data_IF_662673204839
#
_entry.id   IF_662673204839
#
_cell.length_a   1.000
_cell.length_b   1.000
_cell.length_c   1.000
_cell.angle_alpha   90.00
_cell.angle_beta   90.00
_cell.angle_gamma   90.00
#
_symmetry.space_group_name_H-M   'P 1'
#
loop_
_entity.id
_entity.type
_entity.pdbx_description
1 polymer ?
#
# COMPACT_ATOMS: atom_id res chain seq x y z
N UNK A 1 23.93 -6.79 26.47
CA UNK A 1 24.15 -7.69 25.61
C UNK A 1 25.48 -7.19 25.38
N UNK A 2 26.36 -8.60 25.44
CA UNK A 2 27.55 -8.11 25.05
C UNK A 2 27.58 -8.13 22.94
N UNK A 3 28.57 -7.04 22.50
CA UNK A 3 29.14 -7.16 21.40
C UNK A 3 29.78 -7.66 20.85
N UNK A 4 29.30 -8.89 19.51
CA UNK A 4 30.36 -9.75 19.01
C UNK A 4 30.80 -8.12 17.35
N UNK A 5 32.12 -8.07 17.91
CA UNK A 5 32.29 -6.65 16.18
C UNK A 5 33.37 -8.05 15.42
N UNK A 6 32.93 -7.77 14.23
CA UNK A 6 33.90 -8.30 12.76
C UNK A 6 34.12 -7.78 11.94
N UNK A 7 35.48 -7.15 12.33
CA UNK A 7 36.32 -6.52 10.91
C UNK A 7 36.24 -6.81 9.56
N UNK A 8 36.44 -5.79 8.88
CA UNK A 8 36.12 -6.18 7.14
C UNK A 8 37.63 -6.55 6.69
N UNK A 9 37.02 -7.28 5.13
CA UNK A 9 37.65 -8.55 4.50
C UNK A 9 37.61 -9.59 4.87
N UNK A 10 37.04 -10.26 6.09
CA UNK A 10 36.49 -11.22 5.80
C UNK A 10 35.03 -11.70 5.57
N UNK A 11 34.85 -12.95 5.21
CA UNK A 11 33.85 -13.76 5.31
C UNK A 11 33.36 -14.89 5.76
N UNK A 12 32.66 -14.29 6.95
CA UNK A 12 31.74 -15.58 7.33
C UNK A 12 30.90 -16.75 6.59
N UNK A 13 31.62 -17.59 6.58
CA UNK A 13 30.90 -18.78 5.97
C UNK A 13 29.96 -19.78 6.29
N UNK A 14 28.38 -20.28 6.17
CA UNK A 14 27.75 -21.36 6.57
C UNK A 14 27.00 -20.84 7.88
N UNK A 15 25.79 -21.42 7.86
CA UNK A 15 24.67 -20.77 9.02
C UNK A 15 25.29 -20.28 9.93
N UNK A 16 24.69 -19.02 10.67
CA UNK A 16 24.89 -18.72 11.68
C UNK A 16 23.70 -17.87 12.75
N UNK A 17 23.75 -18.63 13.73
CA UNK A 17 22.80 -18.65 14.88
C UNK A 17 23.55 -17.35 15.93
N UNK A 18 22.62 -16.51 16.06
CA UNK A 18 22.71 -14.95 16.84
C UNK A 18 22.17 -16.13 18.38
N UNK A 19 23.07 -15.90 19.79
CA UNK A 19 22.53 -16.01 21.27
C UNK A 19 21.63 -15.08 21.17
N UNK A 20 20.65 -14.99 22.34
CA UNK A 20 19.79 -13.95 22.91
C UNK A 20 20.72 -13.18 23.23
N UNK A 21 20.56 -11.43 22.96
CA UNK A 21 21.00 -10.56 23.72
C UNK A 21 22.44 -9.76 22.81
N UNK A 22 22.68 -10.85 22.25
CA UNK A 22 23.88 -10.31 21.59
C UNK A 22 24.00 -9.52 20.18
N UNK A 23 24.95 -8.21 20.27
CA UNK A 23 24.83 -7.19 18.96
C UNK A 23 25.78 -7.88 18.20
N UNK A 24 25.78 -8.61 16.91
CA UNK A 24 26.86 -8.52 15.99
C UNK A 24 26.78 -7.13 14.81
N UNK A 25 27.99 -7.03 15.37
CA UNK A 25 28.13 -5.64 14.35
C UNK A 25 29.49 -5.73 13.53
N UNK A 26 29.59 -5.56 12.19
CA UNK A 26 30.27 -5.57 11.40
C UNK A 26 30.94 -3.98 11.13
N UNK A 27 32.41 -4.25 10.74
CA UNK A 27 32.79 -2.82 10.52
C UNK A 27 32.05 -1.80 9.40
N UNK A 28 31.24 -2.26 8.40
CA UNK A 28 30.41 -1.25 7.85
C UNK A 28 29.57 -0.50 8.62
N UNK A 29 29.65 -1.03 9.92
CA UNK A 29 28.65 0.34 10.56
C UNK A 29 29.71 1.54 11.71
N UNK A 30 30.96 0.77 12.04
CA UNK A 30 31.63 1.30 12.73
C UNK A 30 31.70 0.70 14.06
N UNK A 31 32.32 0.75 15.11
CA UNK A 31 32.00 0.64 16.37
C UNK A 31 32.37 1.87 17.41
N UNK A 32 31.44 2.02 18.16
CA UNK A 32 31.65 3.39 19.57
C UNK A 32 31.53 2.12 20.74
N UNK A 33 32.08 2.17 21.48
CA UNK A 33 32.33 1.49 22.81
C UNK A 33 33.13 2.32 23.54
N UNK A 34 32.98 2.24 25.11
CA UNK A 34 34.01 3.28 26.00
C UNK A 34 35.41 3.24 25.61
N UNK A 35 36.18 2.14 25.64
CA UNK A 35 37.58 2.30 25.01
C UNK A 35 38.33 1.98 23.85
N UNK A 36 36.73 1.92 22.58
CA UNK A 36 37.31 1.62 21.23
C UNK A 36 36.22 2.13 20.35
N UNK A 37 36.81 3.40 19.22
CA UNK A 37 36.46 3.62 18.35
C UNK A 37 36.80 2.61 17.12
N UNK A 38 35.68 2.50 16.28
CA UNK A 38 36.01 1.83 15.31
C UNK A 38 35.45 2.45 13.78
N UNK A 39 35.94 3.34 13.05
CA UNK A 39 35.10 4.07 12.32
C UNK A 39 34.81 3.02 11.30
N UNK A 40 33.41 3.48 10.55
CA UNK A 40 33.13 2.56 9.29
C UNK A 40 34.20 2.32 8.31
N UNK A 41 34.19 1.07 8.12
CA UNK A 41 34.67 0.59 6.85
C UNK A 41 34.20 -0.48 5.94
N UNK A 42 35.02 -1.01 5.41
CA UNK A 42 34.43 -2.16 4.29
C UNK A 42 33.70 -3.40 5.23
N UNK A 43 31.91 -3.44 4.77
CA UNK A 43 31.32 -4.35 5.24
C UNK A 43 32.51 -5.77 5.00
N UNK A 44 31.99 -6.63 6.58
CA UNK A 44 32.50 -7.98 6.50
C UNK A 44 31.21 -8.63 5.54
N UNK A 45 31.64 -9.82 4.52
CA UNK A 45 30.68 -11.18 4.05
C UNK A 45 29.70 -11.62 5.24
N UNK A 46 28.61 -11.79 5.28
CA UNK A 46 27.95 -13.48 5.49
C UNK A 46 27.54 -13.96 4.36
N UNK A 47 27.86 -15.50 4.28
CA UNK A 47 27.42 -16.24 3.16
C UNK A 47 26.77 -17.50 3.55
N UNK A 48 25.49 -17.51 4.05
CA UNK A 48 24.74 -18.16 4.73
C UNK A 48 23.52 -17.99 5.94
N UNK A 49 22.63 -18.42 5.70
CA UNK A 49 21.29 -17.71 6.34
C UNK A 49 22.01 -17.45 7.74
N UNK A 50 21.59 -15.98 8.32
CA UNK A 50 21.83 -15.56 10.10
C UNK A 50 20.63 -15.85 10.49
N UNK A 51 20.40 -16.57 11.29
CA UNK A 51 18.98 -16.51 12.65
C UNK A 51 19.43 -16.44 13.77
N UNK A 52 18.91 -14.78 14.17
CA UNK A 52 18.59 -14.30 14.98
C UNK A 52 18.05 -15.28 16.39
N UNK A 53 17.66 -14.50 17.65
CA UNK A 53 16.61 -15.15 18.31
C UNK A 53 16.11 -14.09 18.82
N UNK A 54 16.84 -13.78 20.20
CA UNK A 54 16.03 -12.15 21.10
C UNK A 54 16.91 -11.25 21.15
N UNK A 55 16.22 -9.79 21.27
CA UNK A 55 17.00 -8.89 22.16
C UNK A 55 18.14 -9.02 21.38
N UNK A 56 18.15 -9.05 19.89
CA UNK A 56 19.93 -9.09 18.82
C UNK A 56 19.59 -7.70 17.64
N UNK A 57 21.08 -7.20 17.47
CA UNK A 57 21.14 -6.35 16.75
C UNK A 57 22.26 -6.63 15.41
N UNK A 58 22.03 -6.56 14.38
CA UNK A 58 22.81 -7.02 13.32
C UNK A 58 22.87 -5.52 12.45
N UNK A 59 23.91 -4.92 11.96
CA UNK A 59 24.87 -4.47 11.60
C UNK A 59 25.77 -4.34 10.74
N UNK A 60 25.81 -3.39 9.74
CA UNK A 60 27.28 -3.32 9.18
C UNK A 60 27.63 -4.31 8.21
N UNK A 61 26.79 -5.11 8.15
CA UNK A 61 27.08 -6.26 6.91
C UNK A 61 26.88 -6.70 5.73
N UNK A 62 27.65 -7.16 4.70
CA UNK A 62 27.31 -7.28 3.37
C UNK A 62 26.82 -8.71 3.59
N UNK A 63 25.24 -9.27 3.18
CA UNK A 63 24.60 -10.51 2.74
C UNK A 63 25.15 -10.71 1.27
N UNK A 64 25.78 -11.56 1.34
CA UNK A 64 25.82 -12.13 -0.38
C UNK A 64 26.23 -13.37 -0.06
N UNK A 65 25.57 -14.24 -1.49
CA UNK A 65 25.64 -16.05 -1.98
C UNK A 65 25.01 -16.91 -0.97
N UNK A 66 23.79 -16.21 0.25
CA UNK A 66 22.98 -17.32 0.90
C UNK A 66 22.43 -18.45 0.02
N UNK A 67 22.30 -19.98 0.39
CA UNK A 67 21.68 -20.86 -0.63
C UNK A 67 20.12 -21.10 0.22
N UNK A 68 19.92 -19.82 1.22
CA UNK A 68 18.73 -19.56 1.27
C UNK A 68 18.22 -17.83 1.74
N UNK A 69 18.02 -17.67 2.70
CA UNK A 69 17.40 -16.38 3.31
C UNK A 69 18.77 -15.57 3.58
N UNK A 70 19.07 -14.35 3.32
CA UNK A 70 20.06 -13.81 4.02
C UNK A 70 20.55 -13.70 5.42
N UNK A 71 18.66 -13.23 6.19
CA UNK A 71 18.50 -13.53 7.61
C UNK A 71 17.05 -14.32 7.92
N UNK A 72 17.08 -15.17 8.09
CA UNK A 72 15.85 -16.12 8.76
C UNK A 72 15.55 -15.88 9.63
N UNK A 73 14.34 -16.00 10.22
CA UNK A 73 13.31 -15.80 10.86
C UNK A 73 12.36 -16.76 10.85
N UNK A 74 12.38 -18.34 10.76
CA UNK A 74 11.73 -18.58 10.32
C UNK A 74 10.98 -19.43 11.42
N UNK A 75 9.73 -20.32 11.03
CA UNK A 75 9.11 -21.54 12.01
C UNK A 75 9.38 -21.60 13.25
N UNK A 76 9.24 -21.36 14.76
CA UNK A 76 9.63 -21.76 15.78
C UNK A 76 10.87 -20.83 16.61
N UNK A 77 11.48 -20.09 15.96
CA UNK A 77 12.56 -19.04 16.20
C UNK A 77 12.37 -18.07 17.22
N UNK A 78 11.31 -17.84 17.83
CA UNK A 78 10.66 -16.90 18.86
C UNK A 78 11.21 -15.37 18.65
N UNK A 79 11.77 -15.16 17.70
CA UNK A 79 12.67 -14.35 17.18
C UNK A 79 11.90 -12.45 17.93
N UNK A 80 12.36 -11.50 19.01
CA UNK A 80 11.28 -10.80 19.47
C UNK A 80 12.67 -9.48 20.08
N UNK A 81 12.33 -8.12 19.36
CA UNK A 81 13.41 -7.15 20.05
C UNK A 81 14.73 -7.02 18.99
N UNK A 82 14.24 -7.27 17.97
CA UNK A 82 15.66 -7.56 16.83
C UNK A 82 15.64 -6.00 15.96
N UNK A 83 16.95 -5.63 15.88
CA UNK A 83 17.15 -4.43 14.95
C UNK A 83 18.25 -4.87 13.89
N UNK A 84 17.88 -4.56 12.59
CA UNK A 84 18.47 -5.03 11.73
C UNK A 84 18.68 -3.48 10.80
N UNK A 85 20.02 -3.45 10.80
CA UNK A 85 20.33 -1.72 10.43
C UNK A 85 21.85 -1.77 9.58
N UNK A 86 21.63 -0.80 8.58
CA UNK A 86 23.25 -0.81 8.27
C UNK A 86 23.87 -1.74 7.53
N UNK A 87 22.73 -2.19 6.80
CA UNK A 87 23.42 -3.53 5.95
C UNK A 87 23.45 -3.80 4.41
N UNK A 88 23.84 -4.06 3.64
CA UNK A 88 23.61 -4.05 2.31
C UNK A 88 23.26 -5.84 1.70
N UNK A 89 22.31 -5.97 1.41
CA UNK A 89 21.98 -7.57 0.62
C UNK A 89 21.55 -7.34 -0.60
N UNK A 90 22.41 -8.76 -1.02
CA UNK A 90 22.38 -8.83 -2.98
C UNK A 90 22.34 -10.15 -2.68
N UNK A 91 22.04 -10.86 -3.73
CA UNK A 91 22.22 -12.13 -4.42
C UNK A 91 22.26 -13.58 -3.32
N UNK A 92 20.91 -13.41 -2.86
CA UNK A 92 20.37 -13.97 -1.98
C UNK A 92 19.84 -15.22 -2.93
N UNK A 93 19.68 -16.54 -2.73
CA UNK A 93 19.36 -17.74 -3.53
C UNK A 93 17.67 -17.48 -3.09
N UNK A 94 17.08 -17.19 -1.62
CA UNK A 94 15.44 -16.92 -1.67
C UNK A 94 15.39 -15.08 -0.94
N UNK A 95 14.75 -14.96 -0.16
CA UNK A 95 14.46 -13.58 0.74
C UNK A 95 16.24 -13.13 1.36
N UNK A 96 15.92 -11.64 0.97
CA UNK A 96 16.69 -10.90 1.76
C UNK A 96 16.73 -11.37 3.71
N UNK A 97 15.45 -11.13 3.62
CA UNK A 97 15.07 -11.35 5.77
C UNK A 97 13.52 -11.73 5.27
N UNK A 98 13.87 -13.02 5.78
CA UNK A 98 12.65 -14.08 6.10
C UNK A 98 11.95 -13.91 6.85
N UNK A 99 10.44 -13.58 7.25
CA UNK A 99 10.18 -13.68 8.49
C UNK A 99 8.65 -14.66 8.97
N UNK A 100 8.81 -15.47 9.63
CA UNK A 100 7.18 -15.78 9.88
C UNK A 100 6.75 -15.94 11.19
N UNK A 101 5.73 -15.76 12.23
CA UNK A 101 5.73 -15.60 13.47
C UNK A 101 6.30 -15.23 14.18
N UNK A 102 6.97 -13.99 13.95
CA UNK A 102 7.95 -13.75 14.78
C UNK A 102 7.15 -12.33 15.70
N UNK A 103 7.81 -11.90 16.83
CA UNK A 103 7.48 -11.42 18.02
C UNK A 103 7.81 -9.57 18.07
N UNK A 104 7.67 -9.02 19.01
CA UNK A 104 7.93 -7.68 18.86
C UNK A 104 8.69 -6.94 19.81
N UNK A 105 9.48 -5.91 19.36
CA UNK A 105 9.35 -4.95 18.43
C UNK A 105 10.22 -5.36 17.20
N UNK A 106 10.39 -5.51 15.80
CA UNK A 106 11.17 -5.76 15.01
C UNK A 106 11.42 -4.29 13.81
N UNK A 107 13.08 -3.59 13.85
CA UNK A 107 13.20 -2.86 13.27
C UNK A 107 13.78 -3.32 12.22
N UNK A 108 14.01 -2.33 10.89
CA UNK A 108 14.49 -2.92 10.05
C UNK A 108 15.11 -1.36 9.24
N UNK A 109 16.14 -0.86 8.91
CA UNK A 109 16.55 0.67 8.96
C UNK A 109 17.57 0.95 8.25
N UNK A 110 17.76 1.68 7.78
CA UNK A 110 18.83 2.20 6.53
C UNK A 110 19.66 1.00 6.08
N UNK A 111 18.81 -0.19 5.58
CA UNK A 111 19.71 -0.89 4.64
C UNK A 111 19.60 -0.78 3.42
N UNK A 112 20.28 -1.06 2.59
CA UNK A 112 20.25 -1.51 0.79
C UNK A 112 20.18 -2.90 0.55
N UNK A 113 18.96 -3.05 -0.22
CA UNK A 113 18.94 -4.03 -0.79
C UNK A 113 18.82 -3.91 -2.54
N UNK A 114 20.10 -5.19 -3.17
CA UNK A 114 19.52 -4.93 -4.59
C UNK A 114 19.79 -6.52 -5.05
N UNK A 115 18.47 -6.08 -6.19
CA UNK A 115 17.86 -7.51 -6.70
C UNK A 115 16.80 -8.19 -5.80
N UNK A 116 16.37 -9.15 -5.69
CA UNK A 116 16.02 -9.92 -5.02
C UNK A 116 16.39 -11.63 -5.82
N UNK A 117 16.01 -13.03 -5.48
CA UNK A 117 16.05 -14.36 -6.26
C UNK A 117 14.74 -14.06 -6.87
N UNK A 118 14.93 -14.71 -8.47
CA UNK A 118 13.74 -14.58 -9.22
C UNK A 118 12.43 -15.22 -8.54
N UNK A 119 11.26 -14.33 -7.96
CA UNK A 119 10.20 -14.74 -8.18
C UNK A 119 9.60 -14.56 -6.16
N UNK A 120 10.89 -14.01 -5.63
CA UNK A 120 11.17 -13.84 -4.43
C UNK A 120 11.06 -12.41 -3.94
N UNK A 121 10.75 -12.78 -2.33
CA UNK A 121 10.04 -11.18 -2.10
C UNK A 121 12.05 -10.56 -1.36
N UNK A 122 12.53 -9.03 -1.64
CA UNK A 122 13.06 -8.76 -0.62
C UNK A 122 13.02 -8.89 1.12
N UNK A 123 11.68 -8.71 1.48
CA UNK A 123 11.78 -8.57 2.78
C UNK A 123 9.93 -9.43 2.48
N UNK A 124 10.23 -10.54 3.36
CA UNK A 124 8.69 -10.84 3.94
C UNK A 124 8.57 -11.30 5.43
N UNK A 125 7.39 -10.96 5.47
CA UNK A 125 6.67 -11.11 6.82
C UNK A 125 5.24 -11.92 7.04
N UNK A 126 5.62 -13.21 7.26
CA UNK A 126 3.68 -13.67 7.49
C UNK A 126 3.94 -14.08 9.04
N UNK A 127 2.42 -13.32 9.54
CA UNK A 127 1.62 -14.14 10.99
C UNK A 127 0.84 -14.65 10.62
N UNK A 128 0.82 -15.94 11.25
CA UNK A 128 -0.41 -17.27 10.72
C UNK A 128 -1.53 -17.66 12.20
N UNK A 129 -0.85 -16.74 13.46
CA UNK A 129 -1.61 -16.42 14.59
C UNK A 129 -0.85 -16.55 16.18
N UNK A 130 -1.65 -15.87 17.12
CA UNK A 130 -1.03 -15.10 18.20
C UNK A 130 -2.00 -13.64 18.88
N UNK A 131 -2.21 -14.04 20.00
CA UNK A 131 -2.94 -12.77 20.72
C UNK A 131 -1.96 -12.04 21.19
N UNK A 132 -1.07 -11.62 20.03
CA UNK A 132 -0.07 -10.46 20.58
C UNK A 132 0.10 -9.22 19.31
N UNK A 133 0.42 -8.24 20.04
CA UNK A 133 0.71 -6.91 19.69
C UNK A 133 2.08 -7.30 18.45
N UNK A 134 2.20 -7.09 17.23
CA UNK A 134 3.19 -6.88 16.13
C UNK A 134 3.74 -5.54 16.29
N UNK A 135 4.89 -5.35 16.29
CA UNK A 135 5.30 -3.65 15.86
C UNK A 135 6.47 -4.39 15.34
N UNK A 136 6.36 -3.86 13.88
CA UNK A 136 7.37 -3.71 12.74
C UNK A 136 7.46 -2.85 12.06
N UNK A 137 9.08 -2.41 12.19
CA UNK A 137 9.23 -0.82 11.34
C UNK A 137 10.29 -0.86 10.28
N UNK A 138 9.68 -0.65 9.05
CA UNK A 138 10.44 -0.62 7.96
C UNK A 138 11.24 0.40 7.56
N UNK A 139 12.68 1.34 8.10
CA UNK A 139 12.52 2.55 8.15
C UNK A 139 14.21 2.99 7.30
N UNK A 140 13.79 4.07 6.32
CA UNK A 140 14.86 4.47 5.41
C UNK A 140 15.56 3.63 5.15
N UNK A 141 15.06 2.36 4.34
CA UNK A 141 15.73 1.53 3.66
C UNK A 141 15.70 2.09 1.76
N UNK A 142 16.42 1.83 1.38
CA UNK A 142 16.93 1.72 -0.35
C UNK A 142 16.69 0.45 -0.92
N UNK A 143 15.75 0.24 -1.78
CA UNK A 143 15.58 -1.27 -3.08
C UNK A 143 15.73 -1.02 -4.29
N UNK A 144 16.40 -1.59 -4.51
CA UNK A 144 16.77 -1.59 -5.94
C UNK A 144 16.95 -2.82 -7.12
N UNK A 145 16.01 -2.76 -7.53
CA UNK A 145 15.67 -3.94 -8.96
C UNK A 145 16.89 -3.41 -9.67
N UNK A 146 17.77 -4.86 -9.81
CA UNK A 146 18.73 -5.06 -10.79
C UNK A 146 18.41 -5.13 -11.82
N UNK A 147 17.30 -5.26 -12.69
CA UNK A 147 16.69 -6.03 -13.74
C UNK A 147 17.08 -7.20 -14.36
N UNK A 148 17.57 -7.99 -13.59
CA UNK A 148 18.36 -9.30 -13.96
C UNK A 148 17.09 -10.57 -14.40
N UNK A 149 16.36 -10.47 -13.43
CA UNK A 149 15.32 -11.11 -13.12
C UNK A 149 13.96 -10.70 -13.06
N UNK A 150 12.71 -11.30 -13.18
CA UNK A 150 11.73 -10.95 -12.65
C UNK A 150 11.80 -11.54 -11.34
N UNK A 151 11.59 -10.22 -10.15
CA UNK A 151 11.53 -10.50 -8.63
C UNK A 151 10.32 -10.75 -7.87
N UNK A 152 9.63 -10.66 -6.62
CA UNK A 152 8.56 -10.66 -6.10
C UNK A 152 8.44 -9.53 -6.10
N UNK A 153 8.00 -9.07 -4.46
CA UNK A 153 7.87 -7.78 -4.10
C UNK A 153 8.74 -7.11 -3.31
N UNK A 154 8.89 -6.00 -3.39
CA UNK A 154 9.72 -5.00 -2.41
C UNK A 154 9.82 -5.92 -0.82
N UNK A 155 8.36 -5.61 -0.57
CA UNK A 155 7.75 -5.72 0.91
C UNK A 155 6.64 -6.40 0.79
N UNK A 156 6.78 -7.82 1.28
CA UNK A 156 5.90 -8.56 1.46
C UNK A 156 5.28 -8.89 2.65
N UNK A 157 4.13 -8.05 3.55
CA UNK A 157 3.56 -8.36 4.44
C UNK A 157 1.88 -9.03 4.74
N UNK A 158 2.07 -10.31 5.47
CA UNK A 158 0.63 -10.88 5.61
C UNK A 158 0.14 -11.08 7.11
N UNK A 159 -0.96 -10.42 7.14
CA UNK A 159 -1.48 -10.94 9.05
C UNK A 159 -2.33 -11.85 8.62
N UNK A 160 -2.44 -13.04 9.17
CA UNK A 160 -3.50 -14.44 8.64
C UNK A 160 -4.27 -14.70 9.96
N UNK A 161 -4.02 -13.88 11.17
CA UNK A 161 -4.40 -14.66 12.68
C UNK A 161 -5.53 -13.50 12.93
N UNK A 162 -5.41 -13.36 13.90
CA UNK A 162 -6.45 -12.58 15.04
C UNK A 162 -5.74 -11.54 15.75
N UNK A 163 -4.36 -11.37 15.63
CA UNK A 163 -3.21 -10.19 16.23
C UNK A 163 -3.68 -8.88 15.89
N UNK A 164 -2.96 -7.88 16.54
CA UNK A 164 -2.97 -6.93 16.64
C UNK A 164 -1.68 -6.02 15.51
N UNK A 165 -1.47 -5.87 14.46
CA UNK A 165 -0.13 -5.41 13.60
C UNK A 165 -0.06 -3.87 14.02
N UNK A 166 1.31 -3.28 13.81
CA UNK A 166 1.21 -1.91 13.94
C UNK A 166 2.50 -2.03 13.01
N UNK A 167 2.29 -1.42 12.21
CA UNK A 167 3.34 -1.50 10.74
C UNK A 167 3.49 -0.04 10.46
N UNK A 168 4.52 -0.41 10.94
CA UNK A 168 5.70 1.48 9.60
C UNK A 168 6.74 1.25 8.78
N UNK A 169 5.72 1.93 7.50
CA UNK A 169 7.26 2.07 6.58
C UNK A 169 7.25 3.29 5.98
N UNK A 170 8.55 3.97 6.39
CA UNK A 170 8.72 5.20 6.15
C UNK A 170 9.85 5.62 5.89
N UNK A 171 10.05 6.78 5.20
CA UNK A 171 10.98 7.41 4.24
C UNK A 171 11.69 6.17 3.21
N UNK A 172 11.42 5.22 2.94
CA UNK A 172 12.22 4.58 1.69
C UNK A 172 12.26 4.64 0.67
N UNK A 173 13.18 4.15 -0.03
CA UNK A 173 13.56 4.66 -1.61
C UNK A 173 13.47 3.20 -2.58
N UNK A 174 12.47 2.84 -2.94
CA UNK A 174 12.04 1.99 -4.06
C UNK A 174 12.05 2.13 -5.66
N UNK A 175 13.23 1.60 -6.06
CA UNK A 175 13.51 1.79 -7.51
C UNK A 175 13.16 0.55 -8.12
N UNK A 176 12.80 0.51 -9.16
CA UNK A 176 12.55 -0.40 -10.02
C UNK A 176 12.76 0.04 -11.91
N UNK A 177 12.34 -0.88 -12.51
CA UNK A 177 12.53 -1.03 -14.04
C UNK A 177 11.98 -0.72 -15.19
N UNK A 178 10.59 -0.55 -14.15
CA UNK A 178 8.74 -0.74 -14.80
C UNK A 178 8.56 -1.62 -16.22
N UNK A 179 8.87 -3.12 -16.29
CA UNK A 179 9.00 -4.00 -17.03
C UNK A 179 9.03 -5.73 -15.89
N UNK A 180 8.78 -6.44 -16.43
CA UNK A 180 8.90 -7.89 -16.02
C UNK A 180 10.08 -8.39 -14.90
N UNK A 181 10.87 -7.32 -14.94
CA UNK A 181 12.58 -7.59 -14.42
C UNK A 181 12.52 -6.82 -13.39
N UNK A 182 11.75 -6.12 -12.65
CA UNK A 182 11.43 -5.24 -11.65
C UNK A 182 10.52 -6.54 -10.36
N UNK A 183 10.60 -5.34 -9.19
CA UNK A 183 9.36 -5.47 -8.26
C UNK A 183 7.84 -5.34 -9.20
N UNK A 184 7.34 -6.53 -8.54
CA UNK A 184 5.91 -6.53 -8.57
C UNK A 184 5.32 -5.58 -7.97
N UNK A 185 5.36 -5.43 -7.08
CA UNK A 185 4.80 -4.25 -5.83
C UNK A 185 5.80 -3.46 -4.95
N UNK A 186 5.62 -2.93 -4.75
CA UNK A 186 6.77 -1.73 -3.79
C UNK A 186 6.40 -2.34 -2.10
N UNK A 187 5.42 -2.39 -1.88
CA UNK A 187 4.96 -2.30 -0.77
C UNK A 187 3.38 -3.79 -0.99
N UNK A 188 3.40 -4.68 -0.99
CA UNK A 188 2.11 -5.51 -0.71
C UNK A 188 1.71 -5.70 0.62
N UNK A 189 0.66 -5.74 0.95
CA UNK A 189 0.01 -5.69 2.57
C UNK A 189 -0.84 -6.73 2.50
N UNK A 190 -1.16 -7.57 3.13
CA UNK A 190 -2.48 -8.57 3.04
C UNK A 190 -3.30 -9.07 4.55
N UNK A 191 -4.32 -8.57 4.71
CA UNK A 191 -5.22 -8.80 6.10
C UNK A 191 -6.08 -9.91 6.05
N UNK A 192 -5.69 -11.65 7.08
CA UNK A 192 -6.90 -12.39 6.82
C UNK A 192 -6.85 -12.30 8.15
N UNK A 193 -8.23 -13.50 8.60
CA UNK A 193 -8.53 -13.68 9.62
C UNK A 193 -9.49 -12.63 10.13
N UNK A 194 -8.74 -12.47 11.91
CA UNK A 194 -10.00 -11.19 12.74
C UNK A 194 -8.89 -10.52 13.11
N UNK A 195 -8.00 -10.21 12.21
CA UNK A 195 -6.76 -9.06 12.81
C UNK A 195 -7.24 -7.70 12.27
N UNK A 196 -6.24 -7.02 13.39
CA UNK A 196 -6.60 -5.42 13.66
C UNK A 196 -4.99 -4.94 12.92
N UNK A 197 -5.11 -4.18 12.03
CA UNK A 197 -3.63 -3.61 11.08
C UNK A 197 -4.04 -2.85 11.27
N UNK A 198 -3.08 -2.05 11.60
CA UNK A 198 -2.94 -0.37 11.96
C UNK A 198 -1.76 -0.04 11.41
N UNK A 199 -1.31 1.28 10.29
CA UNK A 199 -0.48 0.80 9.13
C UNK A 199 -0.07 2.15 8.54
N UNK A 200 0.64 3.00 8.84
CA UNK A 200 1.80 3.78 8.55
C UNK A 200 2.45 3.83 7.41
N UNK A 201 2.15 4.31 5.95
CA UNK A 201 3.42 4.48 5.01
C UNK A 201 3.47 6.14 4.59
N UNK A 202 4.45 6.63 4.93
CA UNK A 202 5.06 7.59 5.00
C UNK A 202 6.26 8.14 4.38
N UNK A 203 6.54 9.12 3.72
CA UNK A 203 7.77 9.84 3.54
C UNK A 203 8.87 8.99 2.42
N UNK A 204 7.63 7.72 1.59
CA UNK A 204 8.29 7.02 0.78
C UNK A 204 8.39 7.37 -0.56
N UNK A 205 9.74 7.49 -1.70
CA UNK A 205 9.97 7.65 -2.94
C UNK A 205 9.78 6.06 -3.60
N UNK A 206 8.56 5.74 -4.29
CA UNK A 206 8.65 4.43 -4.75
C UNK A 206 8.54 4.59 -6.90
N UNK A 207 8.84 4.16 -7.31
CA UNK A 207 9.04 3.61 -8.54
C UNK A 207 9.47 3.30 -9.56
N UNK A 208 8.64 2.68 -10.75
CA UNK A 208 9.32 1.74 -11.35
C UNK A 208 8.53 0.33 -11.00
N UNK A 209 7.38 -0.12 -10.44
CA UNK A 209 7.01 -1.16 -10.21
C UNK A 209 6.57 -1.69 -11.15
N UNK A 210 6.39 -3.07 -11.44
CA UNK A 210 5.79 -4.10 -12.50
C UNK A 210 4.40 -3.94 -12.62
N UNK A 211 3.79 -3.39 -11.25
CA UNK A 211 2.02 -3.52 -10.83
C UNK A 211 1.80 -2.59 -9.55
N UNK A 212 2.05 -2.71 -8.61
CA UNK A 212 1.75 -1.53 -7.76
C UNK A 212 2.72 -1.14 -7.29
N UNK A 213 3.02 0.47 -7.13
CA UNK A 213 3.55 0.78 -5.84
C UNK A 213 3.26 0.57 -4.49
N UNK A 214 2.51 0.40 -4.11
CA UNK A 214 1.74 0.37 -2.73
C UNK A 214 0.05 -0.92 -3.37
N UNK A 215 0.07 -1.74 -2.65
CA UNK A 215 -0.50 -2.83 -2.84
C UNK A 215 -1.84 -3.37 -1.60
N UNK A 216 -2.78 -2.59 -1.23
CA UNK A 216 -3.69 -3.45 -0.03
C UNK A 216 -4.41 -4.63 -0.96
N UNK A 217 -4.38 -5.90 -0.27
CA UNK A 217 -4.74 -6.61 -0.41
C UNK A 217 -6.28 -7.11 0.65
N UNK A 218 -7.41 -7.88 0.64
CA UNK A 218 -8.25 -8.59 1.42
C UNK A 218 -8.09 -9.84 0.29
N UNK A 219 -7.56 -10.96 0.39
CA UNK A 219 -7.71 -12.36 -0.53
C UNK A 219 -8.88 -12.74 0.16
N UNK A 220 -10.23 -13.20 -0.91
CA UNK A 220 -11.63 -13.96 -0.39
C UNK A 220 -10.92 -15.12 -1.91
N UNK A 221 -11.53 -15.97 -1.78
CA UNK A 221 -12.64 -17.09 -1.23
C UNK A 221 -12.22 -18.61 -0.53
N UNK A 222 -10.79 -18.89 -1.24
CA UNK A 222 -9.84 -20.34 -1.16
C UNK A 222 -9.92 -21.04 0.98
N UNK A 223 -9.46 -19.78 1.67
CA UNK A 223 -9.20 -20.46 2.99
C UNK A 223 -10.96 -20.61 3.29
N UNK A 224 -10.95 -22.10 4.31
CA UNK A 224 -12.47 -22.05 4.66
C UNK A 224 -11.91 -21.84 6.25
N UNK A 225 -12.70 -20.41 6.55
CA UNK A 225 -12.96 -19.51 7.77
C UNK A 225 -12.62 -18.46 7.58
N UNK A 226 -12.64 -17.69 5.98
CA UNK A 226 -12.53 -16.46 5.74
C UNK A 226 -12.95 -14.97 6.17
N UNK A 227 -12.87 -14.58 7.54
CA UNK A 227 -12.72 -13.23 7.64
C UNK A 227 -12.22 -12.46 7.17
N UNK A 228 -12.25 -11.23 6.71
CA UNK A 228 -10.54 -10.42 6.14
C UNK A 228 -10.45 -9.27 7.24
N UNK A 229 -9.26 -9.58 7.92
CA UNK A 229 -8.53 -8.83 8.68
C UNK A 229 -9.33 -7.04 8.61
N UNK A 230 -9.62 -6.23 9.85
CA UNK A 230 -9.48 -4.87 9.87
C UNK A 230 -8.33 -3.68 9.69
N UNK A 231 -8.25 -2.97 8.99
CA UNK A 231 -7.46 -1.98 7.94
C UNK A 231 -7.46 -0.90 8.03
N UNK A 232 -6.75 0.09 9.01
CA UNK A 232 -6.66 0.75 9.20
C UNK A 232 -5.10 1.33 8.78
N UNK A 233 -5.03 2.28 7.77
CA UNK A 233 -3.82 2.62 7.04
C UNK A 233 -4.15 4.38 6.75
N UNK A 234 -3.08 4.94 7.53
CA UNK A 234 -2.68 6.54 7.10
C UNK A 234 -1.43 6.74 6.33
N UNK A 235 -1.51 7.09 4.87
CA UNK A 235 -1.10 6.95 3.61
C UNK A 235 -0.22 8.20 3.33
N UNK A 236 0.86 9.28 3.97
CA UNK A 236 0.79 10.73 3.60
C UNK A 236 2.37 10.66 3.03
N UNK A 237 2.30 11.76 2.27
CA UNK A 237 3.65 12.39 1.91
C UNK A 237 4.73 11.25 0.90
N UNK A 238 4.08 10.62 0.29
CA UNK A 238 4.79 9.76 -0.42
C UNK A 238 4.53 10.05 -1.43
N UNK A 239 5.71 9.81 -2.72
CA UNK A 239 5.88 10.03 -4.23
C UNK A 239 5.60 8.65 -4.74
N UNK A 240 4.97 8.35 -5.57
CA UNK A 240 4.66 7.29 -6.48
C UNK A 240 4.75 7.50 -8.34
N UNK A 241 5.40 7.15 -8.96
CA UNK A 241 5.87 7.66 -9.82
C UNK A 241 5.92 6.35 -11.24
N UNK A 242 5.81 6.32 -12.17
CA UNK A 242 5.73 5.01 -13.13
C UNK A 242 5.47 3.86 -12.55
N UNK A 243 4.27 3.45 -12.25
CA UNK A 243 4.36 2.22 -11.73
C UNK A 243 3.13 1.12 -13.21
N UNK A 244 3.62 0.05 -13.22
CA UNK A 244 3.24 -0.25 -14.37
C UNK A 244 1.76 -1.15 -14.73
N UNK A 245 1.10 -0.62 -13.58
CA UNK A 245 -0.12 -0.45 -13.92
C UNK A 245 -0.79 0.53 -13.27
N UNK A 246 -1.01 0.34 -11.83
CA UNK A 246 -1.63 1.53 -10.56
C UNK A 246 -0.63 1.87 -10.06
N UNK A 247 -0.33 3.60 -9.06
CA UNK A 247 0.33 3.57 -8.32
C UNK A 247 -0.39 3.21 -6.85
N UNK A 248 -1.48 2.65 -6.58
CA UNK A 248 -2.20 2.71 -5.28
C UNK A 248 -3.62 1.34 -5.52
N UNK A 249 -3.37 0.40 -5.11
CA UNK A 249 -4.22 -0.26 -5.31
C UNK A 249 -4.56 -0.91 -4.33
N UNK A 250 -6.08 -0.47 -3.94
CA UNK A 250 -6.96 -1.08 -3.03
C UNK A 250 -7.66 -2.13 -3.36
N UNK A 251 -7.34 -3.54 -3.62
CA UNK A 251 -8.60 -5.37 -3.74
C UNK A 251 -8.77 -5.40 -2.18
N UNK A 252 -10.71 -5.35 -2.36
CA UNK A 252 -11.17 -6.01 -1.01
C UNK A 252 -12.16 -6.78 -1.35
N UNK A 253 -12.25 -8.22 -1.56
CA UNK A 253 -13.03 -9.16 -1.44
C UNK A 253 -13.82 -9.76 -0.06
N UNK A 254 -14.71 -9.45 -0.22
CA UNK A 254 -15.77 -10.53 0.70
C UNK A 254 -15.46 -10.24 2.10
N UNK A 255 -16.15 -10.21 3.40
CA UNK A 255 -15.99 -10.72 4.81
C UNK A 255 -16.98 -9.12 5.54
N UNK A 256 -18.16 -9.52 6.27
CA UNK A 256 -18.75 -8.38 6.99
C UNK A 256 -18.12 -8.36 8.35
N UNK A 257 -18.16 -7.03 8.63
CA UNK A 257 -17.80 -7.06 9.99
C UNK A 257 -16.51 -6.78 10.08
N UNK A 258 -15.15 -6.45 9.67
CA UNK A 258 -14.38 -6.13 9.53
C UNK A 258 -14.28 -4.73 8.31
N UNK A 259 -14.05 -3.46 9.32
CA UNK A 259 -13.95 -2.35 8.72
C UNK A 259 -12.81 -1.91 7.73
N UNK A 260 -12.87 -1.37 6.96
CA UNK A 260 -11.40 -0.99 6.11
C UNK A 260 -11.56 0.88 6.21
N UNK A 261 -10.28 1.43 6.48
CA UNK A 261 -10.33 3.18 7.00
C UNK A 261 -8.95 2.86 6.41
N UNK A 262 -9.13 3.94 5.20
CA UNK A 262 -7.66 4.51 4.39
C UNK A 262 -8.30 5.72 4.21
N UNK A 263 -6.51 6.51 4.91
CA UNK A 263 -6.46 7.66 4.82
C UNK A 263 -5.45 8.19 4.06
N UNK A 264 -5.77 9.14 2.87
CA UNK A 264 -4.57 9.48 2.11
C UNK A 264 -4.47 10.55 1.87
N UNK A 265 -3.45 11.36 2.40
CA UNK A 265 -3.17 12.55 2.27
C UNK A 265 -1.69 13.41 2.10
N UNK A 266 -1.83 14.36 1.28
CA UNK A 266 -0.25 14.98 0.77
C UNK A 266 0.58 14.23 -0.08
N UNK A 267 -0.06 13.28 -0.47
CA UNK A 267 0.94 12.30 -1.92
C UNK A 267 0.98 12.95 -3.52
N UNK A 268 1.80 12.31 -3.66
CA UNK A 268 2.12 12.69 -5.08
C UNK A 268 1.98 11.21 -5.94
N UNK A 269 1.30 11.15 -6.57
CA UNK A 269 0.70 9.86 -7.57
C UNK A 269 1.23 10.53 -9.38
N UNK A 270 1.79 9.81 -9.86
CA UNK A 270 2.55 10.05 -11.10
C UNK A 270 2.73 9.26 -12.11
N UNK A 271 2.10 9.14 -13.43
CA UNK A 271 2.55 8.51 -14.81
C UNK A 271 1.94 6.92 -14.37
N UNK A 272 1.26 6.50 -13.82
CA UNK A 272 0.39 5.35 -13.86
C UNK A 272 0.64 4.32 -15.36
N UNK A 273 0.54 3.26 -15.78
CA UNK A 273 0.00 3.17 -17.10
C UNK A 273 -0.91 2.34 -17.07
N UNK A 274 -1.90 2.25 -16.13
CA UNK A 274 -3.52 2.15 -16.14
C UNK A 274 -4.24 3.31 -14.54
N UNK A 275 -4.72 2.91 -13.87
CA UNK A 275 -5.40 4.28 -13.14
C UNK A 275 -3.84 4.83 -11.84
N UNK A 276 -4.08 5.95 -11.38
CA UNK A 276 -3.22 6.58 -10.33
C UNK A 276 -3.85 6.03 -9.03
N UNK A 277 -4.96 5.61 -8.78
CA UNK A 277 -5.67 4.75 -7.92
C UNK A 277 -6.72 3.63 -8.19
N UNK A 278 -6.69 2.65 -8.16
CA UNK A 278 -7.34 1.89 -8.14
C UNK A 278 -8.27 1.08 -6.84
N UNK A 279 -9.81 1.00 -6.93
CA UNK A 279 -9.94 0.79 -5.38
C UNK A 279 -11.17 -0.52 -6.57
N UNK A 280 -11.22 -1.77 -6.06
CA UNK A 280 -12.30 -2.74 -6.10
C UNK A 280 -12.14 -3.12 -4.87
N UNK A 281 -14.04 -3.09 -4.49
CA UNK A 281 -14.94 -4.01 -3.51
C UNK A 281 -15.93 -4.49 -4.26
N UNK A 282 -15.66 -5.71 -3.83
CA UNK A 282 -16.49 -7.00 -4.00
C UNK A 282 -17.24 -7.55 -2.91
N UNK A 283 -18.57 -8.35 -3.17
CA UNK A 283 -19.38 -9.12 -2.07
C UNK A 283 -19.72 -7.72 -1.16
N UNK A 284 -19.11 -8.37 0.17
CA UNK A 284 -19.44 -7.57 1.42
C UNK A 284 -18.02 -6.86 2.00
N UNK A 285 -17.58 -6.49 1.17
CA UNK A 285 -16.08 -5.74 1.88
C UNK A 285 -16.74 -4.19 2.03
N UNK A 286 -16.49 -3.74 3.02
CA UNK A 286 -16.99 -2.06 3.37
C UNK A 286 -15.36 -1.49 3.70
N UNK A 287 -15.32 -0.56 2.94
CA UNK A 287 -14.73 0.76 2.71
C UNK A 287 -14.92 2.49 3.02
N UNK A 288 -14.07 2.56 3.89
CA UNK A 288 -14.27 4.28 4.01
C UNK A 288 -12.59 4.75 3.49
N UNK A 289 -12.27 5.69 2.37
CA UNK A 289 -11.52 5.84 1.75
C UNK A 289 -11.76 8.02 2.35
N UNK A 290 -10.49 8.36 2.86
CA UNK A 290 -10.96 9.96 2.97
C UNK A 290 -9.12 9.92 2.39
N UNK A 291 -9.60 10.75 0.82
CA UNK A 291 -8.60 11.23 0.05
C UNK A 291 -7.99 12.57 0.39
N UNK A 292 -7.54 13.20 0.93
CA UNK A 292 -6.98 14.73 0.78
C UNK A 292 -5.48 15.92 0.24
N UNK A 293 -5.93 16.65 -0.06
CA UNK A 293 -4.32 17.04 0.10
C UNK A 293 -3.40 16.49 -1.15
N UNK A 294 -3.99 15.26 -2.02
CA UNK A 294 -2.49 14.90 -3.26
C UNK A 294 -3.30 15.72 -4.38
N UNK A 295 -1.72 15.11 -5.05
CA UNK A 295 -1.57 15.55 -6.46
C UNK A 295 -1.35 13.78 -7.39
N UNK A 296 -2.89 13.73 -8.36
CA UNK A 296 -3.16 12.88 -9.14
C UNK A 296 -3.06 12.87 -10.53
N UNK A 297 -1.69 12.65 -11.02
CA UNK A 297 -1.40 12.64 -12.53
C UNK A 297 -0.69 12.47 -13.46
N UNK A 298 -0.98 12.50 -14.80
CA UNK A 298 -0.53 11.65 -15.94
C UNK A 298 -0.73 10.28 -15.99
N UNK A 299 -1.71 9.82 -15.39
CA UNK A 299 -2.58 8.54 -15.29
C UNK A 299 -2.49 8.13 -16.78
N UNK A 300 -2.73 6.42 -17.45
CA UNK A 300 -2.84 6.66 -18.86
C UNK A 300 -4.50 6.32 -18.86
N UNK A 301 -5.13 6.07 -17.62
CA UNK A 301 -6.67 5.87 -17.85
C UNK A 301 -7.02 6.88 -16.81
N UNK A 302 -7.54 6.88 -15.14
CA UNK A 302 -8.21 7.72 -14.74
C UNK A 302 -7.31 8.32 -13.39
N UNK A 303 -7.21 9.27 -12.75
CA UNK A 303 -6.80 9.27 -11.73
C UNK A 303 -7.44 8.66 -11.11
N UNK A 304 -8.68 8.41 -10.03
CA UNK A 304 -8.84 7.52 -9.55
C UNK A 304 -10.14 6.04 -10.24
N UNK A 305 -10.27 5.04 -10.18
CA UNK A 305 -10.80 4.43 -10.59
C UNK A 305 -11.87 3.80 -9.45
N UNK A 306 -13.46 3.40 -9.34
CA UNK A 306 -13.72 3.20 -8.02
C UNK A 306 -14.61 1.67 -9.08
N UNK A 307 -14.38 0.48 -8.64
CA UNK A 307 -14.55 -0.93 -9.23
C UNK A 307 -15.88 -1.00 -7.61
N UNK A 308 -17.07 -0.78 -7.56
CA UNK A 308 -18.35 -1.66 -6.83
C UNK A 308 -19.32 -2.48 -7.29
N UNK A 309 -19.11 -3.30 -6.87
CA UNK A 309 -19.58 -4.96 -7.02
C UNK A 309 -20.65 -5.81 -5.69
N UNK A 310 -21.74 -5.98 -5.98
CA UNK A 310 -22.53 -7.18 -5.58
C UNK A 310 -22.98 -5.92 -4.12
N UNK A 311 -22.81 -6.67 -3.57
CA UNK A 311 -23.44 -5.88 -1.13
C UNK A 311 -22.20 -4.99 -1.29
N UNK A 312 -21.57 -4.89 -1.45
CA UNK A 312 -19.90 -4.30 -1.10
C UNK A 312 -20.49 -2.60 -0.20
N UNK A 313 -19.78 -2.35 0.45
CA UNK A 313 -19.99 -0.80 1.20
C UNK A 313 -18.68 0.00 0.72
N UNK A 314 -19.13 1.47 0.49
CA UNK A 314 -18.12 1.90 0.40
C UNK A 314 -18.45 3.73 0.35
N UNK A 315 -17.62 4.19 1.58
CA UNK A 315 -17.87 5.75 1.82
C UNK A 315 -16.55 6.91 1.18
N UNK A 316 -16.26 7.48 0.45
CA UNK A 316 -15.09 8.22 -0.56
C UNK A 316 -15.53 9.46 -0.09
N UNK A 317 -14.35 10.22 0.44
CA UNK A 317 -14.72 11.61 1.06
C UNK A 317 -13.73 11.87 0.42
N UNK A 318 -13.22 12.74 -1.28
CA UNK A 318 -11.97 13.12 -1.84
C UNK A 318 -12.27 15.06 -1.84
N UNK A 319 -11.64 15.36 -1.52
CA UNK A 319 -11.20 16.53 -0.98
C UNK A 319 -9.91 17.36 -1.16
N UNK A 320 -9.83 18.99 -1.49
CA UNK A 320 -8.46 19.52 -1.99
C UNK A 320 -7.50 18.75 -2.71
N UNK A 321 -8.49 18.12 -3.68
CA UNK A 321 -7.39 17.40 -4.69
C UNK A 321 -7.02 17.75 -5.96
N UNK A 322 -5.64 17.67 -6.92
CA UNK A 322 -5.63 17.61 -7.71
C UNK A 322 -5.26 17.16 -8.41
N UNK A 323 -6.33 16.81 -9.93
CA UNK A 323 -6.38 15.98 -11.19
C UNK A 323 -6.18 16.75 -12.11
N UNK A 324 -4.60 15.98 -12.84
CA UNK A 324 -4.12 16.51 -13.72
C UNK A 324 -3.90 15.45 -14.87
N UNK A 325 -4.20 15.63 -16.29
CA UNK A 325 -3.40 15.33 -17.42
C UNK A 325 -3.93 13.76 -17.24
N UNK A 326 -4.75 13.12 -16.99
CA UNK A 326 -4.97 11.39 -16.56
C UNK A 326 -5.44 11.45 -18.07
N UNK A 327 -5.27 10.59 -18.43
CA UNK A 327 -5.39 9.76 -20.24
C UNK A 327 -6.75 9.26 -20.19
N UNK A 328 -8.02 8.88 -19.24
CA UNK A 328 -8.94 9.16 -18.71
C UNK A 328 -9.84 10.28 -18.63
N UNK A 329 -10.53 9.66 -17.05
CA UNK A 329 -11.30 10.69 -16.43
C UNK A 329 -10.23 11.27 -15.04
N UNK A 330 -11.19 12.22 -14.57
CA UNK A 330 -10.58 12.54 -13.08
C UNK A 330 -10.94 11.53 -12.36
N UNK A 331 -11.75 11.00 -11.70
CA UNK A 331 -12.23 10.17 -11.28
C UNK A 331 -13.64 9.52 -12.09
N UNK A 332 -13.12 8.30 -12.21
CA UNK A 332 -14.55 7.41 -12.41
C UNK A 332 -15.14 6.45 -11.48
N UNK A 333 -15.92 6.27 -11.33
CA UNK A 333 -17.00 5.22 -10.13
C UNK A 333 -18.12 3.97 -11.25
N UNK A 334 -17.44 3.31 -10.94
CA UNK A 334 -18.29 1.63 -11.61
C UNK A 334 -18.89 0.91 -10.69
N UNK A 335 -20.63 1.16 -10.55
CA UNK A 335 -21.16 -0.16 -9.90
C UNK A 335 -21.94 -1.06 -10.38
N UNK A 336 -21.54 -2.13 -10.29
CA UNK A 336 -22.03 -3.16 -10.61
C UNK A 336 -22.95 -4.32 -9.82
N UNK A 337 -23.68 -5.03 -10.54
CA UNK A 337 -25.02 -5.88 -10.01
C UNK A 337 -24.50 -7.16 -9.43
N UNK A 338 -25.34 -6.74 -7.95
CA UNK A 338 -25.45 -8.95 -7.20
C UNK A 338 -26.68 -8.77 -6.50
N UNK A 339 -27.94 -8.09 -6.28
CA UNK A 339 -29.13 -7.79 -5.87
C UNK A 339 -28.20 -6.84 -4.76
N UNK A 340 -28.18 -5.87 -4.49
CA UNK A 340 -27.59 -4.67 -3.60
C UNK A 340 -28.32 -4.24 -2.87
N UNK A 341 -27.95 -3.98 -1.66
CA UNK A 341 -28.31 -3.31 -0.03
C UNK A 341 -27.25 -2.55 0.23
N UNK A 342 -26.01 -2.58 -0.26
CA UNK A 342 -25.00 -1.75 0.37
C UNK A 342 -24.71 -0.40 -0.25
N UNK A 343 -24.21 0.46 0.96
CA UNK A 343 -24.14 1.76 0.82
C UNK A 343 -23.16 2.46 -0.25
N UNK A 344 -23.66 3.22 -0.93
CA UNK A 344 -22.32 3.75 -1.62
C UNK A 344 -22.46 5.61 -1.93
N UNK A 345 -21.65 6.23 -1.27
CA UNK A 345 -21.30 7.45 -0.59
C UNK A 345 -19.70 8.32 -1.58
N UNK A 346 -20.28 9.21 -2.30
CA UNK A 346 -19.23 9.58 -2.25
C UNK A 346 -19.51 10.99 -2.14
N UNK A 347 -18.12 12.17 -1.55
CA UNK A 347 -17.93 13.31 -1.27
C UNK A 347 -16.91 13.73 -2.18
N UNK A 348 -17.22 14.65 -2.83
CA UNK A 348 -16.14 15.64 -4.02
C UNK A 348 -16.27 16.95 -3.23
N UNK A 349 -15.07 17.50 -2.85
CA UNK A 349 -15.31 19.08 -2.18
C UNK A 349 -13.83 19.48 -2.28
N UNK A 350 -14.02 20.77 -2.95
CA UNK A 350 -12.74 21.56 -2.99
C UNK A 350 -11.69 21.31 -4.23
N UNK A 351 -11.66 20.28 -5.18
CA UNK A 351 -10.88 19.30 -5.83
C UNK A 351 -10.81 20.02 -7.11
N UNK A 352 -9.49 20.58 -7.69
CA UNK A 352 -9.18 20.94 -9.07
C UNK A 352 -8.81 19.77 -9.86
N UNK A 353 -10.03 19.95 -11.19
CA UNK A 353 -9.57 18.60 -12.22
C UNK A 353 -9.09 19.09 -13.77
N UNK A 354 -7.72 19.36 -14.36
CA UNK A 354 -7.58 19.77 -15.15
C UNK A 354 -7.20 19.36 -16.40
N UNK A 355 -7.17 19.04 -17.39
CA UNK A 355 -6.93 18.55 -18.75
C UNK A 355 -7.05 17.18 -18.54
N UNK A 356 -8.10 16.73 -17.96
CA UNK A 356 -8.67 15.27 -18.30
C UNK A 356 -9.06 14.55 -19.98
N UNK A 357 -8.87 14.02 -20.23
CA UNK A 357 -9.12 13.18 -21.66
C UNK A 357 -10.11 13.34 -22.03
N UNK A 358 -10.98 12.30 -21.29
CA UNK A 358 -12.73 12.58 -20.91
C UNK A 358 -13.76 13.42 -20.22
N UNK A 359 -14.29 12.91 -19.04
CA UNK A 359 -14.94 13.73 -18.20
C UNK A 359 -13.79 13.74 -17.66
N UNK A 360 -13.91 14.73 -15.99
CA UNK A 360 -13.38 14.75 -14.79
C UNK A 360 -13.92 14.36 -13.81
N UNK A 361 -15.45 13.77 -13.99
CA UNK A 361 -15.94 12.96 -13.05
C UNK A 361 -16.88 11.86 -13.69
N UNK A 362 -16.63 10.92 -13.76
CA UNK A 362 -17.83 10.02 -14.36
C UNK A 362 -18.29 8.99 -12.71
N UNK A 363 -19.60 8.97 -13.11
CA UNK A 363 -20.11 7.87 -12.32
C UNK A 363 -21.30 7.01 -13.19
N UNK A 364 -21.10 5.76 -13.32
CA UNK A 364 -21.76 5.03 -13.91
C UNK A 364 -22.70 3.48 -13.41
N UNK A 365 -23.67 3.31 -13.28
CA UNK A 365 -24.25 1.98 -13.01
C UNK A 365 -24.74 1.09 -13.74
N UNK A 366 -24.26 -0.01 -13.89
CA UNK A 366 -24.63 -0.70 -14.92
C UNK A 366 -24.65 -2.04 -14.03
N UNK A 367 -26.32 -2.82 -14.48
CA UNK A 367 -27.18 -3.02 -13.67
C UNK A 367 -27.79 -2.77 -12.56
N UNK A 368 -28.79 -3.21 -12.20
CA UNK A 368 -29.57 -3.71 -10.75
C UNK A 368 -30.18 -2.75 -10.15
N UNK A 369 -30.74 -2.85 -8.87
CA UNK A 369 -31.47 -2.05 -8.35
C UNK A 369 -29.99 -1.06 -7.47
N UNK A 370 -29.44 -0.02 -7.01
CA UNK A 370 -28.55 0.75 -6.80
C UNK A 370 -28.79 1.81 -5.82
N UNK A 371 -28.70 2.08 -4.90
CA UNK A 371 -28.65 3.13 -4.54
C UNK A 371 -27.39 4.25 -4.42
N UNK A 372 -27.05 5.29 -5.16
CA UNK A 372 -25.51 6.26 -4.25
C UNK A 372 -25.84 7.08 -3.99
N UNK A 373 -25.31 7.78 -3.36
CA UNK A 373 -25.46 8.96 -2.83
C UNK A 373 -23.96 10.18 -2.96
N UNK A 374 -24.33 11.27 -3.64
CA UNK A 374 -23.44 12.37 -4.23
C UNK A 374 -23.61 13.67 -3.49
N UNK A 375 -22.23 13.91 -2.95
CA UNK A 375 -22.23 15.18 -2.54
C UNK A 375 -21.28 16.07 -3.37
N UNK A 376 -21.35 16.61 -3.94
CA UNK A 376 -20.66 17.48 -5.09
C UNK A 376 -20.24 18.94 -5.33
N UNK A 377 -19.60 19.54 -4.46
CA UNK A 377 -19.60 20.79 -4.06
C UNK A 377 -17.89 21.88 -4.17
N UNK A 378 -18.11 23.13 -4.58
CA UNK A 378 -16.92 23.81 -4.20
C UNK A 378 -15.79 23.40 -5.15
N UNK A 379 -16.06 22.34 -6.30
CA UNK A 379 -14.53 21.81 -7.03
C UNK A 379 -14.83 22.81 -8.12
N UNK A 380 -13.57 22.69 -9.11
CA UNK A 380 -12.99 23.52 -10.42
C UNK A 380 -12.99 22.65 -11.16
N UNK A 381 -13.65 22.04 -12.64
CA UNK A 381 -13.74 21.26 -13.35
C UNK A 381 -13.40 22.12 -14.58
N UNK A 382 -12.77 21.23 -15.62
CA UNK A 382 -11.88 21.68 -16.75
C UNK A 382 -12.79 20.91 -17.79
N UNK A 383 -13.76 19.76 -17.53
CA UNK A 383 -14.34 19.15 -18.38
C UNK A 383 -15.91 18.48 -17.81
N UNK A 384 -16.77 17.97 -17.86
CA UNK A 384 -17.87 17.39 -17.59
C UNK A 384 -17.64 16.84 -16.30
N UNK A 385 -18.97 16.44 -15.57
CA UNK A 385 -19.43 15.58 -14.78
C UNK A 385 -20.26 15.11 -14.73
N UNK A 386 -19.74 13.47 -15.24
CA UNK A 386 -21.10 12.79 -15.82
C UNK A 386 -21.71 11.74 -15.02
N UNK A 387 -23.51 11.32 -14.66
CA UNK A 387 -23.84 10.73 -13.70
C UNK A 387 -24.93 10.41 -14.48
N UNK A 388 -24.49 8.40 -14.63
CA UNK A 388 -25.31 7.53 -15.49
C UNK A 388 -25.87 7.01 -15.00
N UNK A 389 -27.10 6.85 -14.18
CA UNK A 389 -27.77 5.89 -13.64
C UNK A 389 -28.49 5.15 -14.67
N UNK A 390 -28.06 3.67 -14.70
CA UNK A 390 -29.48 3.10 -15.62
C UNK A 390 -30.96 3.01 -15.26
N UNK A 391 -32.11 2.75 -16.15
CA UNK A 391 -33.34 2.53 -15.34
C UNK A 391 -33.67 1.81 -14.30
N UNK A 392 -32.71 1.02 -13.75
CA UNK A 392 -33.49 0.40 -12.24
C UNK A 392 -32.32 0.82 -10.86
N UNK A 393 -31.27 1.51 -11.38
CA UNK A 393 -30.71 2.73 -10.38
C UNK A 393 -31.14 4.07 -10.07
N UNK A 394 -31.04 4.50 -8.71
CA UNK A 394 -31.35 5.81 -8.31
C UNK A 394 -30.05 6.34 -8.06
N UNK A 395 -29.74 7.61 -8.10
CA UNK A 395 -28.69 8.51 -7.39
C UNK A 395 -29.25 9.67 -6.92
N UNK A 396 -28.86 9.40 -5.44
CA UNK A 396 -29.20 10.49 -4.85
C UNK A 396 -28.13 11.54 -4.80
N UNK A 397 -28.91 12.82 -5.29
CA UNK A 397 -27.84 13.72 -5.88
C UNK A 397 -27.98 14.89 -4.80
N UNK A 398 -27.06 15.79 -3.69
CA UNK A 398 -27.10 17.20 -2.99
C UNK A 398 -27.51 18.04 -4.08
N UNK A 399 -28.22 18.81 -3.18
CA UNK A 399 -28.24 20.16 -4.38
C UNK A 399 -28.63 20.39 -5.75
N UNK A 400 -29.09 19.03 -6.31
CA UNK A 400 -28.93 18.74 -7.85
C UNK A 400 -29.89 19.68 -8.50
N UNK A 401 -30.98 20.33 -8.38
CA UNK A 401 -31.79 21.37 -8.61
C UNK A 401 -31.45 22.48 -8.38
N UNK A 402 -31.16 22.52 -6.93
CA UNK A 402 -30.28 24.11 -6.57
C UNK A 402 -29.37 24.93 -7.74
N UNK A 403 -28.64 23.61 -8.23
CA UNK A 403 -27.18 23.91 -9.31
C UNK A 403 -26.47 23.43 -8.88
N UNK A 404 -25.92 22.30 -9.24
CA UNK A 404 -24.97 21.62 -9.05
C UNK A 404 -23.56 22.59 -10.24
N UNK A 405 -23.91 22.93 -11.17
CA UNK A 405 -23.55 24.11 -11.86
C UNK A 405 -22.95 25.52 -11.76
N UNK A 406 -24.13 25.79 -10.05
CA UNK A 406 -23.55 26.63 -9.47
C UNK A 406 -22.95 27.11 -8.80
N UNK A 407 -22.95 25.68 -7.59
CA UNK A 407 -21.99 25.58 -6.70
C UNK A 407 -20.42 25.42 -6.78
N UNK A 408 -20.09 24.36 -8.17
CA UNK A 408 -19.00 24.17 -8.78
C UNK A 408 -18.58 25.61 -9.49
N UNK A 409 -17.16 25.16 -10.25
CA UNK A 409 -17.02 26.33 -11.33
C UNK A 409 -16.54 25.15 -12.17
N UNK A 410 -17.34 25.73 -13.35
CA UNK A 410 -16.97 24.68 -15.06
C UNK A 410 -16.29 25.74 -15.74
N UNK A 411 -14.84 25.26 -15.83
CA UNK A 411 -14.08 26.13 -16.86
C UNK A 411 -14.46 25.92 -18.09
N UNK A 412 -14.79 24.82 -18.42
CA UNK A 412 -15.83 23.91 -19.55
C UNK A 412 -16.72 23.34 -19.40
N UNK A 413 -17.53 22.31 -20.11
CA UNK A 413 -18.50 21.57 -19.87
C UNK A 413 -19.53 21.64 -18.77
N UNK A 414 -20.01 20.85 -18.10
CA UNK A 414 -21.38 20.89 -17.33
C UNK A 414 -21.73 19.55 -16.90
N UNK A 415 -22.27 19.93 -15.73
CA UNK A 415 -22.77 18.10 -15.88
C UNK A 415 -23.82 17.40 -16.53
N UNK A 416 -24.40 16.38 -17.00
CA UNK A 416 -24.25 15.57 -18.12
C UNK A 416 -25.00 14.38 -17.08
N UNK A 417 -26.53 13.97 -17.32
CA UNK A 417 -26.86 13.05 -16.83
C UNK A 417 -27.57 12.23 -17.65
N UNK A 418 -27.35 10.60 -18.45
CA UNK A 418 -28.21 9.81 -18.75
C UNK A 418 -29.05 8.96 -18.33
N UNK A 419 -30.32 9.41 -18.26
CA UNK A 419 -31.68 8.04 -17.45
C UNK A 419 -32.40 9.12 -16.48
N UNK A 420 -33.35 8.60 -15.83
CA UNK A 420 -34.63 9.72 -15.48
C UNK A 420 -34.47 9.53 -13.99
N UNK A 421 -33.62 8.79 -12.86
CA UNK A 421 -33.24 8.11 -12.23
C UNK A 421 -32.29 9.23 -11.23
N UNK A 422 -32.60 10.00 -11.59
CA UNK A 422 -31.34 11.18 -10.13
C UNK A 422 -32.41 12.12 -9.59
N UNK A 423 -32.44 11.50 -8.06
CA UNK A 423 -33.20 12.48 -7.46
C UNK A 423 -32.43 13.32 -6.45
N UNK A 424 -32.78 14.62 -6.71
CA UNK A 424 -32.48 15.37 -5.71
C UNK A 424 -32.92 15.33 -4.13
N UNK A 425 -31.69 15.62 -3.07
CA UNK A 425 -31.58 15.64 -2.04
C UNK A 425 -31.02 17.21 -1.63
N UNK A 426 -31.69 17.32 -0.65
CA UNK A 426 -31.26 19.04 -0.02
C UNK A 426 -30.07 18.34 1.00
N UNK A 427 -29.14 19.69 0.87
CA UNK A 427 -27.73 19.55 1.77
C UNK A 427 -27.76 18.88 2.81
N UNK A 428 -26.78 18.34 2.94
CA UNK A 428 -26.93 16.91 3.91
C UNK A 428 -27.65 15.98 4.49
N UNK A 429 -28.23 15.52 3.42
CA UNK A 429 -29.37 14.25 3.30
C UNK A 429 -28.91 13.18 2.59
N UNK A 430 -27.45 13.19 2.43
CA UNK A 430 -26.49 11.82 2.56
C UNK A 430 -25.75 11.92 3.61
N UNK A 431 -25.65 12.42 4.44
CA UNK A 431 -24.97 12.42 5.99
C UNK A 431 -23.24 11.89 5.40
N UNK A 432 -22.63 12.40 4.60
CA UNK A 432 -21.04 11.80 3.87
C UNK A 432 -20.09 12.82 5.02
N UNK A 433 -19.90 12.42 6.34
CA UNK A 433 -19.25 12.73 7.26
C UNK A 433 -18.02 11.81 7.32
#
# INVERSE_FOLDING_TARGET
GDTVFVFGGSTINGPLTIPNGISLIGQGAGLVVAQTVVEPGTAPTLVGPVTPTQNNVLAGFRTAGSTGPGIDMGIGTNVAGLTIRSNRFENNAEEHIYMTDTGSPISIESNVFTGSAAGFDAIFHEKTGGNKVIDLSIDNNTFTSDGTASQGRAIAIQSLGSETHQFGFRGNTITGTNNTLSYTDGLYFTAQGASVNNIEVSGNTISGMENSAVFFENASLTFPGGGGGTINADIFNNSFTGSGVTNLLLDFVGGPGYPKTIKLFSNTLTGSDDDGIQISLIANATLRLVASDNTISGSADDGIFIDRQQTADGTFIIQNNQFTNNGGDGIEGMIQNGGMTGLFEVGLFDNIFTNSNEDDVEFSAINGAAEACFDIERNTFSSNVSLNPQSSNTFIVEQFNAGLNTINTFLSGSVTTSGNAIVNAANGDCDIN
#
